data_IF_229404148913
#
_entry.id   IF_229404148913
#
_cell.length_a   1.000
_cell.length_b   1.000
_cell.length_c   1.000
_cell.angle_alpha   90.00
_cell.angle_beta   90.00
_cell.angle_gamma   90.00
#
_symmetry.space_group_name_H-M   'P 1'
#
loop_
_entity.id
_entity.type
_entity.pdbx_description
1 polymer ?
#
# COMPACT_ATOMS: atom_id res chain seq x y z
N UNK A 1 24.15 -11.27 -5.68
CA UNK A 1 24.30 -9.79 -5.35
C UNK A 1 25.53 -9.54 -4.53
N UNK A 2 26.19 -8.72 -4.60
CA UNK A 2 27.03 -7.97 -3.04
C UNK A 2 26.24 -7.15 -2.80
N UNK A 3 25.78 -7.44 -1.52
CA UNK A 3 24.92 -6.61 -0.88
C UNK A 3 25.63 -4.99 -0.82
N UNK A 4 24.99 -3.92 -1.50
CA UNK A 4 24.87 -2.57 -1.47
C UNK A 4 24.85 -1.71 -0.05
N UNK A 5 25.68 -1.33 0.51
CA UNK A 5 25.23 -0.15 1.63
C UNK A 5 26.29 1.18 1.14
N UNK A 6 25.63 1.94 1.12
CA UNK A 6 26.00 3.13 1.25
C UNK A 6 25.61 4.09 2.29
N UNK A 7 26.74 4.85 2.95
CA UNK A 7 26.41 5.11 4.40
C UNK A 7 27.13 6.97 4.22
N UNK A 8 26.52 8.05 4.42
CA UNK A 8 26.86 9.21 4.35
C UNK A 8 26.56 10.41 6.18
N UNK A 9 27.37 10.24 6.62
CA UNK A 9 27.50 11.51 7.73
C UNK A 9 28.40 12.30 7.58
N UNK A 10 27.72 13.64 7.49
CA UNK A 10 27.90 15.11 7.82
C UNK A 10 27.57 15.89 8.30
N UNK A 11 27.97 17.14 8.89
CA UNK A 11 27.44 18.25 9.16
C UNK A 11 27.15 18.75 7.94
N UNK A 12 25.76 19.31 8.18
CA UNK A 12 24.98 20.04 6.80
C UNK A 12 24.08 21.45 7.05
N UNK A 13 23.87 22.22 6.16
CA UNK A 13 22.89 23.33 6.71
C UNK A 13 21.55 23.10 6.26
N UNK A 14 20.57 23.93 6.86
CA UNK A 14 19.59 23.51 6.35
C UNK A 14 18.97 23.67 4.91
N UNK A 15 19.41 24.42 3.97
CA UNK A 15 19.27 24.66 2.99
C UNK A 15 19.58 23.45 2.25
N UNK A 16 21.01 22.60 2.45
CA UNK A 16 21.74 21.31 1.99
C UNK A 16 20.70 20.69 2.62
N UNK A 17 20.31 20.66 3.49
CA UNK A 17 19.20 19.15 3.85
C UNK A 17 17.84 19.26 3.34
N UNK A 18 17.08 20.75 2.73
CA UNK A 18 16.28 20.90 2.08
C UNK A 18 16.54 20.28 0.87
N UNK A 19 17.23 20.37 -0.15
CA UNK A 19 18.01 20.07 -1.34
C UNK A 19 18.15 18.57 -1.70
N UNK A 20 18.74 18.17 -0.76
CA UNK A 20 18.76 17.11 -0.37
C UNK A 20 17.35 15.84 -0.64
N UNK A 21 16.17 16.66 0.31
CA UNK A 21 15.17 15.87 0.79
C UNK A 21 14.04 15.90 -0.85
N UNK A 22 14.27 17.05 -1.11
CA UNK A 22 13.64 17.73 -2.84
C UNK A 22 14.27 16.66 -4.35
N UNK A 23 15.37 16.27 -3.66
CA UNK A 23 16.09 15.03 -4.42
C UNK A 23 16.02 13.67 -4.47
N UNK A 24 15.23 13.31 -3.19
CA UNK A 24 14.80 12.11 -2.88
C UNK A 24 13.27 12.08 -3.24
N UNK A 25 12.75 13.32 -2.92
CA UNK A 25 10.96 13.61 -3.26
C UNK A 25 11.12 13.51 -4.96
N UNK A 26 12.12 14.07 -5.87
CA UNK A 26 11.85 13.53 -7.43
C UNK A 26 11.96 12.26 -7.62
N UNK A 27 13.19 11.54 -7.03
CA UNK A 27 13.56 10.46 -7.26
C UNK A 27 11.98 9.38 -7.32
N UNK A 28 11.67 9.88 -5.73
CA UNK A 28 10.27 9.00 -5.34
C UNK A 28 9.02 9.46 -6.47
N UNK A 29 9.17 10.35 -7.07
CA UNK A 29 7.84 10.74 -8.27
C UNK A 29 8.25 9.99 -9.77
N UNK A 30 9.41 10.26 -9.83
CA UNK A 30 9.78 9.21 -11.16
C UNK A 30 9.77 8.40 -11.21
N UNK A 31 9.89 7.20 -10.15
CA UNK A 31 9.70 5.83 -9.89
C UNK A 31 10.74 5.03 -10.77
N UNK A 32 10.40 3.96 -11.03
CA UNK A 32 11.36 3.11 -12.06
C UNK A 32 12.68 3.19 -11.49
N UNK A 33 13.71 3.24 -12.82
CA UNK A 33 15.38 3.16 -12.49
C UNK A 33 15.84 4.86 -12.23
N UNK A 34 15.73 5.46 -10.93
CA UNK A 34 15.86 6.47 -10.70
C UNK A 34 17.06 6.94 -10.38
N UNK A 35 17.78 8.10 -10.59
CA UNK A 35 18.93 8.64 -10.24
C UNK A 35 18.94 9.70 -9.43
N UNK A 36 19.55 9.65 -8.18
CA UNK A 36 19.70 10.36 -7.07
C UNK A 36 21.18 10.91 -6.76
N UNK A 37 21.00 12.51 -6.92
CA UNK A 37 22.71 12.84 -6.32
C UNK A 37 22.27 13.58 -5.11
N UNK A 38 23.41 12.55 -4.11
CA UNK A 38 23.84 12.61 -2.83
C UNK A 38 25.02 13.81 -2.64
N UNK A 39 25.46 14.99 -3.83
CA UNK A 39 26.18 15.78 -3.49
C UNK A 39 27.71 15.29 -3.28
N UNK A 40 27.99 13.83 -3.07
CA UNK A 40 29.35 13.23 -3.01
C UNK A 40 29.14 12.17 -3.87
N UNK A 41 28.45 11.68 -4.96
CA UNK A 41 28.18 10.73 -5.90
C UNK A 41 26.66 10.53 -6.06
N UNK A 42 26.46 9.60 -7.42
CA UNK A 42 25.09 9.74 -7.53
C UNK A 42 24.69 7.92 -7.31
N UNK A 43 23.24 8.11 -6.98
CA UNK A 43 23.02 6.42 -6.87
C UNK A 43 21.80 6.03 -7.66
N UNK A 44 21.79 5.20 -8.33
CA UNK A 44 20.90 4.79 -9.21
C UNK A 44 19.89 3.51 -8.63
N UNK A 45 18.95 3.96 -8.03
CA UNK A 45 17.95 2.72 -7.49
C UNK A 45 16.61 2.50 -8.44
N UNK A 46 16.58 1.07 -8.44
CA UNK A 46 14.81 0.62 -9.20
C UNK A 46 14.15 0.97 -7.88
N UNK A 47 12.90 2.38 -7.87
CA UNK A 47 12.08 2.18 -6.80
C UNK A 47 10.42 1.66 -7.67
N UNK A 48 9.48 1.12 -7.02
CA UNK A 48 8.32 0.82 -7.05
C UNK A 48 7.20 1.74 -7.04
N UNK A 49 6.13 0.95 -7.52
CA UNK A 49 5.13 2.18 -7.34
C UNK A 49 4.59 2.21 -5.88
N UNK A 50 4.85 0.94 -5.22
CA UNK A 50 4.43 0.77 -4.20
C UNK A 50 5.45 0.36 -2.69
N UNK A 51 5.61 1.14 -1.99
CA UNK A 51 6.49 0.75 -1.10
C UNK A 51 6.28 0.77 0.52
N UNK A 52 6.81 0.53 1.46
CA UNK A 52 6.51 0.33 3.07
C UNK A 52 7.61 2.09 3.31
N UNK A 53 7.02 2.17 4.20
CA UNK A 53 7.38 3.77 4.72
C UNK A 53 7.17 3.89 6.46
N UNK A 54 8.15 4.34 6.88
CA UNK A 54 7.95 5.23 8.17
C UNK A 54 9.09 6.30 8.12
N UNK A 55 8.08 7.23 9.26
CA UNK A 55 8.94 8.76 9.68
C UNK A 55 8.38 8.87 11.20
N UNK A 56 9.90 9.20 11.77
CA UNK A 56 10.10 9.01 12.96
C UNK A 56 10.43 10.16 13.60
N UNK A 57 10.19 11.01 14.79
CA UNK A 57 10.27 12.34 14.93
C UNK A 57 10.71 12.11 16.42
N UNK A 58 11.91 12.46 16.97
CA UNK A 58 12.09 12.18 18.19
C UNK A 58 12.84 13.52 19.02
N UNK A 59 12.75 14.22 20.25
CA UNK A 59 13.30 14.98 20.83
C UNK A 59 13.76 14.41 22.35
N UNK A 60 15.68 14.55 22.06
CA UNK A 60 15.77 14.57 23.22
C UNK A 60 17.32 14.71 23.55
N UNK A 61 17.73 14.83 24.65
CA UNK A 61 19.61 15.39 24.63
C UNK A 61 19.30 16.55 24.39
N UNK A 62 18.28 17.88 24.02
CA UNK A 62 18.94 19.01 23.94
C UNK A 62 18.45 19.00 21.72
N UNK A 63 18.63 17.79 21.28
CA UNK A 63 18.57 17.31 19.89
C UNK A 63 17.40 17.52 18.96
N UNK A 64 17.23 17.54 17.91
CA UNK A 64 15.53 17.01 17.31
C UNK A 64 16.51 15.82 16.23
N UNK A 65 15.69 14.72 16.36
CA UNK A 65 16.26 13.78 15.50
C UNK A 65 14.97 13.43 14.56
N UNK A 66 15.27 13.31 12.66
CA UNK A 66 14.32 13.20 12.25
C UNK A 66 14.85 12.00 11.30
N UNK A 67 13.92 10.90 11.17
CA UNK A 67 14.26 9.76 10.39
C UNK A 67 13.46 9.15 9.37
N UNK A 68 13.39 9.19 8.52
CA UNK A 68 12.76 8.57 7.22
C UNK A 68 13.28 7.54 6.51
N UNK A 69 12.91 6.28 6.53
CA UNK A 69 12.53 4.81 6.19
C UNK A 69 11.64 4.25 5.11
N UNK A 70 12.49 3.85 4.42
CA UNK A 70 11.66 3.33 3.00
C UNK A 70 12.39 2.21 2.65
N UNK A 71 11.68 0.75 2.82
CA UNK A 71 11.61 -0.36 2.41
C UNK A 71 10.78 -1.27 1.37
N UNK A 72 11.50 -1.61 -0.17
CA UNK A 72 10.91 -2.50 -0.84
C UNK A 72 11.69 -3.60 -1.68
N UNK A 73 11.10 -4.76 -2.00
CA UNK A 73 11.60 -5.83 -2.66
C UNK A 73 12.53 -5.20 -3.93
N UNK A 74 13.82 -6.12 -4.21
CA UNK A 74 14.98 -4.90 -5.03
C UNK A 74 14.84 -6.64 -6.23
N UNK A 75 14.18 -7.48 -6.17
CA UNK A 75 13.67 -9.14 -6.68
C UNK A 75 12.75 -8.33 -7.84
N UNK A 76 12.62 -9.64 -8.83
CA UNK A 76 11.62 -9.48 -9.44
C UNK A 76 9.90 -8.81 -9.54
N UNK A 77 9.28 -8.02 -9.69
CA UNK A 77 8.17 -7.70 -9.24
C UNK A 77 7.19 -8.91 -9.30
N UNK A 78 6.03 -9.69 -8.07
CA UNK A 78 5.55 -10.54 -8.31
C UNK A 78 4.82 -10.39 -9.94
N UNK A 79 4.51 -10.77 -10.67
CA UNK A 79 3.67 -10.78 -11.37
C UNK A 79 2.32 -10.45 -11.21
N UNK A 80 1.56 -9.21 -11.11
CA UNK A 80 -0.05 -9.16 -10.69
C UNK A 80 -0.49 -9.76 -11.46
N UNK A 81 -1.77 -10.17 -11.39
CA UNK A 81 -2.56 -11.39 -11.91
C UNK A 81 -3.32 -10.02 -12.59
N UNK A 82 -3.22 -9.43 -14.24
CA UNK A 82 -4.11 -8.48 -14.86
C UNK A 82 -5.13 -8.95 -14.67
N UNK A 83 -5.87 -7.92 -13.25
CA UNK A 83 -7.53 -8.23 -13.32
C UNK A 83 -8.09 -7.51 -14.54
N UNK A 84 -7.84 -8.34 -15.58
CA UNK A 84 -8.89 -8.17 -16.98
C UNK A 84 -10.49 -7.40 -16.66
N UNK A 85 -10.38 -6.25 -16.23
CA UNK A 85 -11.89 -6.21 -16.50
C UNK A 85 -12.85 -6.26 -17.92
N UNK A 86 -12.81 -7.45 -18.02
CA UNK A 86 -13.95 -8.18 -18.89
C UNK A 86 -15.58 -7.62 -18.50
N UNK A 87 -15.40 -6.09 -18.93
CA UNK A 87 -16.93 -5.19 -18.66
C UNK A 87 -17.72 -5.41 -20.17
N UNK A 88 -17.73 -7.44 -19.92
CA UNK A 88 -19.44 -7.59 -20.87
C UNK A 88 -20.93 -7.56 -20.45
N UNK A 89 -21.50 -6.07 -20.33
CA UNK A 89 -22.94 -6.63 -20.09
C UNK A 89 -23.57 -7.53 -20.58
N UNK A 90 -24.07 -8.51 -19.26
CA UNK A 90 -24.96 -9.50 -20.14
C UNK A 90 -26.27 -8.80 -20.29
N UNK A 91 -26.56 -8.87 -21.53
CA UNK A 91 -28.59 -8.54 -21.50
C UNK A 91 -28.96 -9.52 -22.20
N UNK A 92 -30.36 -9.43 -21.18
CA UNK A 92 -31.18 -10.66 -20.95
C UNK A 92 -31.57 -11.91 -22.00
N UNK A 93 -31.26 -12.58 -22.49
CA UNK A 93 -32.41 -13.44 -23.57
C UNK A 93 -33.45 -14.69 -22.80
N UNK A 94 -34.33 -14.34 -22.72
CA UNK A 94 -35.34 -15.33 -22.49
C UNK A 94 -35.53 -16.68 -22.73
N UNK A 95 -35.40 -17.59 -21.73
CA UNK A 95 -35.67 -18.70 -21.49
C UNK A 95 -37.07 -19.47 -21.20
N UNK A 96 -37.69 -19.92 -22.81
CA UNK A 96 -39.25 -20.21 -22.92
C UNK A 96 -39.65 -21.33 -21.61
N UNK A 97 -40.88 -20.54 -21.41
CA UNK A 97 -41.65 -21.36 -20.41
C UNK A 97 -41.96 -22.43 -20.60
N UNK A 98 -41.99 -23.30 -19.48
CA UNK A 98 -42.43 -24.93 -19.59
C UNK A 98 -43.98 -24.69 -18.63
N UNK A 99 -45.06 -25.15 -18.75
CA UNK A 99 -46.53 -25.16 -18.14
C UNK A 99 -46.36 -25.76 -17.38
N UNK A 100 -47.00 -25.22 -15.93
CA UNK A 100 -47.39 -25.75 -14.57
C UNK A 100 -47.74 -26.77 -14.37
N UNK A 101 -47.57 -27.81 -12.80
CA UNK A 101 -48.64 -28.49 -12.01
C UNK A 101 -48.35 -27.70 -10.91
N UNK A 102 -49.65 -27.71 -10.21
CA UNK A 102 -49.57 -26.63 -8.83
C UNK A 102 -49.79 -27.98 -7.72
N UNK A 103 -49.53 -27.93 -6.46
CA UNK A 103 -49.60 -28.45 -5.38
C UNK A 103 -48.64 -27.42 -4.44
N UNK A 104 -49.92 -26.70 -3.76
CA UNK A 104 -50.54 -26.76 -2.64
C UNK A 104 -49.67 -26.86 -1.26
N UNK A 105 -49.83 -25.46 -0.61
CA UNK A 105 -49.76 -24.88 0.86
C UNK A 105 -49.37 -25.77 2.17
N UNK A 106 -48.68 -24.69 2.92
CA UNK A 106 -48.22 -24.30 4.29
C UNK A 106 -47.23 -23.89 4.40
N UNK A 107 -47.33 -22.57 5.20
CA UNK A 107 -47.51 -22.38 6.64
C UNK A 107 -46.52 -22.83 6.93
N UNK A 108 -45.84 -21.41 7.99
CA UNK A 108 -45.31 -21.61 9.35
C UNK A 108 -44.02 -20.76 9.22
N UNK A 109 -44.05 -19.89 9.90
CA UNK A 109 -42.84 -19.43 11.22
C UNK A 109 -41.66 -19.46 10.89
N UNK A 110 -40.87 -18.32 11.15
CA UNK A 110 -40.66 -17.47 12.49
C UNK A 110 -39.50 -16.43 12.30
N UNK A 111 -40.13 -15.62 13.03
CA UNK A 111 -39.49 -14.18 12.97
C UNK A 111 -38.31 -14.37 13.84
N UNK A 112 -37.35 -13.43 13.01
CA UNK A 112 -36.24 -12.32 13.89
C UNK A 112 -35.89 -12.84 15.76
N UNK A 113 -34.60 -12.65 16.21
CA UNK A 113 -34.27 -11.43 16.18
C UNK A 113 -32.46 -11.42 17.07
N UNK A 114 -31.67 -11.55 16.39
CA UNK A 114 -31.05 -10.37 17.08
C UNK A 114 -30.09 -10.03 18.36
N UNK A 115 -28.67 -9.78 18.16
CA UNK A 115 -28.21 -9.28 19.67
C UNK A 115 -27.73 -10.36 20.89
N UNK A 116 -26.92 -9.57 21.71
CA UNK A 116 -25.76 -8.52 21.65
C UNK A 116 -24.67 -8.69 22.72
N UNK A 117 -23.71 -8.39 22.29
CA UNK A 117 -22.67 -7.54 23.29
C UNK A 117 -21.76 -8.57 24.30
N UNK A 118 -20.44 -8.35 24.02
CA UNK A 118 -19.59 -8.17 25.20
C UNK A 118 -19.89 -7.58 26.46
N UNK A 119 -19.08 -7.90 27.67
CA UNK A 119 -18.78 -7.16 28.61
C UNK A 119 -17.45 -8.36 29.37
N UNK A 120 -15.84 -8.23 29.27
CA UNK A 120 -15.75 -7.26 30.71
C UNK A 120 -15.44 -7.16 31.89
N UNK A 121 -14.64 -8.31 32.55
CA UNK A 121 -13.63 -7.10 33.86
C UNK A 121 -13.37 -8.36 34.60
N UNK A 122 -11.81 -7.63 34.98
CA UNK A 122 -11.23 -8.59 36.79
C UNK A 122 -11.19 -9.61 36.97
N UNK A 123 -9.79 -9.70 38.18
CA UNK A 123 -9.22 -9.05 38.47
C UNK A 123 -7.67 -10.22 38.79
#
# INVERSE_FOLDING_TARGET
MTDLKFEQKRPMSRLEAADLLMAFAAALREGGDAELDLGSGTLGLRIPDDLHGEVEIEVGDGEIELELEFTWPTGPAPTAPSQSSTGTQEAPKRRKRAPAKPERTRAGTGRKANGKRSTATAS
#
